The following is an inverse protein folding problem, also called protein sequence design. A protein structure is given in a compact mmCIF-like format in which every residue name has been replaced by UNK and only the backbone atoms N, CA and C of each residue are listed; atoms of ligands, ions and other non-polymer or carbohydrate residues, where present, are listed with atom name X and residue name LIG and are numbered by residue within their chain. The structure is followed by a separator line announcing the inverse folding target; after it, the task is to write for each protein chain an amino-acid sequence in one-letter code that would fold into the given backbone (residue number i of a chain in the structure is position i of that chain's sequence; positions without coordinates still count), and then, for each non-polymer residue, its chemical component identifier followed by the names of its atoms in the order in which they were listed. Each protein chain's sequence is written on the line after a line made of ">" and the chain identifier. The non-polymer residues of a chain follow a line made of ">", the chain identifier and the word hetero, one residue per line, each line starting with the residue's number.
data_IF_946047614532
#
_entry.id   IF_946047614532
#
_cell.length_a   1.000
_cell.length_b   1.000
_cell.length_c   1.000
_cell.angle_alpha   90.00
_cell.angle_beta   90.00
_cell.angle_gamma   90.00
#
_symmetry.space_group_name_H-M   'P 1'
#
loop_
_entity.id
_entity.type
_entity.pdbx_description
1 polymer ?
#
# COMPACT_ATOMS: atom_id res chain seq x y z
N UNK A 1 93.78 1.21 -21.69
CA UNK A 1 93.22 2.49 -21.80
C UNK A 1 91.61 2.45 -21.05
N UNK A 2 91.75 2.50 -20.11
CA UNK A 2 89.68 2.77 -19.18
C UNK A 2 89.35 3.93 -18.87
N UNK A 3 88.29 4.63 -18.96
CA UNK A 3 88.01 6.19 -18.99
C UNK A 3 86.99 6.50 -18.24
N UNK A 4 87.25 5.73 -16.29
CA UNK A 4 86.03 6.57 -16.02
C UNK A 4 85.72 7.72 -15.79
N UNK A 5 84.61 8.35 -15.93
CA UNK A 5 83.72 9.38 -15.67
C UNK A 5 83.01 9.34 -14.36
N UNK A 6 82.86 9.84 -13.33
CA UNK A 6 82.52 10.15 -12.83
C UNK A 6 81.76 11.31 -13.02
N UNK A 7 80.31 11.41 -12.79
CA UNK A 7 79.44 12.37 -12.41
C UNK A 7 78.01 11.73 -11.64
N UNK A 8 78.26 11.86 -10.08
CA UNK A 8 78.33 11.90 -9.04
C UNK A 8 76.74 12.93 -9.20
N UNK A 9 75.87 13.48 -9.31
CA UNK A 9 75.04 14.46 -9.25
C UNK A 9 74.25 15.17 -10.12
N UNK A 10 72.67 14.75 -9.96
CA UNK A 10 71.44 15.73 -10.17
C UNK A 10 70.32 15.08 -9.36
N UNK A 11 69.49 15.96 -8.54
CA UNK A 11 68.55 16.70 -8.28
C UNK A 11 67.69 15.28 -7.29
N UNK A 12 67.78 15.61 -5.92
CA UNK A 12 66.50 15.35 -5.35
C UNK A 12 65.11 15.85 -5.84
N UNK A 13 64.27 15.20 -5.89
CA UNK A 13 63.19 15.53 -6.87
C UNK A 13 62.19 15.37 -5.40
N UNK A 14 61.75 16.37 -4.40
CA UNK A 14 60.47 16.20 -3.34
C UNK A 14 59.34 16.15 -4.47
N UNK A 15 59.06 15.44 -4.50
CA UNK A 15 57.27 15.12 -5.22
C UNK A 15 56.47 15.21 -3.89
N UNK A 16 56.09 16.56 -3.74
CA UNK A 16 55.00 17.20 -3.16
C UNK A 16 53.51 16.14 -3.91
N UNK A 17 52.54 16.12 -3.38
CA UNK A 17 51.09 16.64 -3.08
C UNK A 17 50.42 14.51 -4.04
N UNK A 18 49.82 14.21 -2.56
CA UNK A 18 48.46 14.13 -2.62
C UNK A 18 47.74 13.12 -3.75
N UNK A 19 47.46 11.74 -3.57
CA UNK A 19 46.57 11.14 -3.88
C UNK A 19 45.87 10.32 -2.62
N UNK A 20 44.77 10.91 -2.11
CA UNK A 20 43.86 10.25 -1.83
C UNK A 20 42.58 10.20 -2.28
N UNK A 21 42.46 8.60 -2.15
CA UNK A 21 41.78 7.91 -3.17
C UNK A 21 40.24 7.83 -2.24
N UNK A 22 39.83 8.60 -2.37
CA UNK A 22 37.67 8.65 -2.76
C UNK A 22 37.27 7.66 -2.75
N UNK A 23 37.27 6.75 -2.31
CA UNK A 23 36.06 5.43 -2.98
C UNK A 23 34.69 6.43 -2.23
N UNK A 24 33.98 6.74 -3.28
CA UNK A 24 32.68 7.00 -3.44
C UNK A 24 31.73 5.74 -3.09
N UNK A 25 31.32 5.46 -2.11
CA UNK A 25 30.47 4.45 -1.43
C UNK A 25 28.98 5.14 -1.99
N UNK A 26 28.62 3.98 -3.18
CA UNK A 26 27.67 4.13 -3.93
C UNK A 26 26.15 3.48 -3.13
N UNK A 27 25.75 4.21 -2.32
CA UNK A 27 24.34 3.81 -1.97
C UNK A 27 23.62 3.48 -2.77
N UNK A 28 23.01 2.36 -3.30
CA UNK A 28 21.90 2.55 -3.94
C UNK A 28 21.17 1.94 -3.32
N UNK A 29 20.20 3.38 -3.49
CA UNK A 29 18.62 3.14 -2.80
C UNK A 29 17.90 2.39 -3.95
N UNK A 30 17.94 0.76 -4.11
CA UNK A 30 17.00 0.57 -4.78
C UNK A 30 15.62 0.54 -4.68
N UNK A 31 14.88 1.21 -5.65
CA UNK A 31 13.47 1.53 -5.40
C UNK A 31 12.81 0.41 -4.88
N UNK A 32 12.53 0.32 -3.45
CA UNK A 32 11.90 -0.48 -2.93
C UNK A 32 10.51 -1.43 -3.88
N UNK A 33 10.24 -1.85 -4.89
CA UNK A 33 8.98 -2.29 -5.18
C UNK A 33 7.72 -2.70 -4.43
N UNK A 34 7.83 -1.96 -3.59
CA UNK A 34 6.10 -2.26 -3.03
C UNK A 34 5.18 -2.11 -3.71
N UNK A 35 4.30 -3.55 -3.47
CA UNK A 35 2.74 -3.22 -3.89
C UNK A 35 2.29 -2.68 -2.68
N UNK A 36 1.51 -1.25 -3.68
CA UNK A 36 0.84 -0.80 -2.66
C UNK A 36 -0.27 -0.50 -2.62
N UNK A 37 -1.30 -0.33 -1.68
CA UNK A 37 -2.91 -0.10 -1.93
C UNK A 37 -2.98 1.41 -1.78
N UNK A 38 -3.37 2.40 -2.89
CA UNK A 38 -3.18 3.32 -2.56
C UNK A 38 -4.49 4.22 -2.09
N UNK A 39 -5.53 3.82 -2.22
CA UNK A 39 -6.84 4.06 -1.35
C UNK A 39 -7.75 2.93 -1.49
N UNK A 40 -8.73 2.27 -0.32
CA UNK A 40 -9.55 1.60 -0.51
C UNK A 40 -10.83 2.55 0.82
N UNK A 41 -11.74 2.23 -0.18
CA UNK A 41 -13.29 2.69 -0.14
C UNK A 41 -14.64 1.86 0.11
N UNK A 42 -15.57 1.58 0.02
CA UNK A 42 -16.75 1.33 0.58
C UNK A 42 -17.80 2.00 -0.13
N UNK A 43 -18.88 0.88 -0.98
CA UNK A 43 -19.41 1.86 -1.88
C UNK A 43 -20.78 2.91 -1.22
N UNK A 44 -21.26 2.63 0.26
CA UNK A 44 -21.62 3.27 1.09
C UNK A 44 -21.21 4.12 2.04
N UNK A 45 -21.45 5.29 2.55
CA UNK A 45 -21.42 6.23 3.89
C UNK A 45 -22.72 5.65 5.07
N UNK A 46 -23.46 5.11 4.44
CA UNK A 46 -24.65 4.51 5.41
C UNK A 46 -24.78 3.12 5.73
N UNK A 47 -23.83 2.23 6.09
CA UNK A 47 -23.75 0.87 6.39
C UNK A 47 -24.60 0.66 7.53
N UNK A 48 -25.14 -0.83 7.22
CA UNK A 48 -26.04 -1.66 7.77
C UNK A 48 -25.37 -3.21 8.04
N UNK A 49 -25.83 -3.68 8.76
CA UNK A 49 -25.43 -5.15 9.22
C UNK A 49 -26.30 -5.49 8.18
N UNK A 50 -25.94 -6.91 7.66
CA UNK A 50 -26.75 -7.33 6.51
C UNK A 50 -26.74 -7.24 5.44
N UNK A 51 -26.68 -6.02 5.09
CA UNK A 51 -26.49 -5.20 3.85
C UNK A 51 -25.46 -5.92 2.84
N UNK A 52 -25.20 -5.88 1.30
CA UNK A 52 -24.03 -6.63 0.31
C UNK A 52 -23.46 -4.79 0.23
N UNK A 53 -22.54 -4.72 0.49
CA UNK A 53 -21.69 -3.39 -0.45
C UNK A 53 -20.38 -3.69 -1.09
N UNK A 54 -20.36 -2.88 -1.88
CA UNK A 54 -18.92 -2.74 -2.79
C UNK A 54 -17.85 -2.48 -2.05
N UNK A 55 -16.63 -2.87 -1.69
CA UNK A 55 -15.54 -2.58 -1.40
C UNK A 55 -14.36 -2.41 -2.54
N UNK A 56 -13.74 -1.21 -2.66
CA UNK A 56 -12.69 -1.36 -3.76
C UNK A 56 -10.91 -0.54 -2.94
N UNK A 57 -10.23 -1.59 -3.75
CA UNK A 57 -9.17 -1.42 -3.30
C UNK A 57 -8.51 -0.73 -4.77
N UNK A 58 -8.06 0.75 -4.58
CA UNK A 58 -6.97 0.98 -5.65
C UNK A 58 -5.99 0.32 -5.84
N UNK A 59 -4.66 0.27 -6.54
CA UNK A 59 -3.66 -0.57 -6.09
C UNK A 59 -2.70 -0.24 -7.41
N UNK A 60 -1.23 -0.01 -7.21
CA UNK A 60 -0.22 0.01 -8.19
C UNK A 60 0.79 -0.89 -8.97
N UNK A 61 -0.27 -2.17 -8.06
CA UNK A 61 0.10 -3.38 -8.85
C UNK A 61 -0.36 -4.24 -9.31
N UNK A 62 -0.44 -5.42 -9.99
CA UNK A 62 -1.11 -6.43 -10.60
C UNK A 62 -1.21 -7.79 -9.64
N UNK A 63 -0.31 -7.88 -8.43
CA UNK A 63 -0.12 -9.05 -7.50
C UNK A 63 -2.49 -8.82 -6.88
N UNK A 64 -2.34 -9.94 -6.60
CA UNK A 64 -3.89 -10.61 -5.70
C UNK A 64 -4.20 -9.83 -4.60
N UNK A 65 -5.21 -9.01 -4.31
CA UNK A 65 -5.65 -8.27 -3.09
C UNK A 65 -6.34 -9.14 -2.43
N UNK A 66 -5.43 -9.45 -0.96
CA UNK A 66 -6.96 -10.20 -0.17
C UNK A 66 -7.50 -9.28 1.13
N UNK A 67 -9.00 -8.86 1.04
CA UNK A 67 -9.67 -8.30 1.81
C UNK A 67 -10.26 -8.87 3.18
N UNK A 68 -10.02 -8.30 4.31
CA UNK A 68 -10.59 -8.39 5.91
C UNK A 68 -11.71 -7.58 5.99
N UNK A 69 -12.42 -7.98 7.28
CA UNK A 69 -13.55 -7.11 8.08
C UNK A 69 -13.22 -7.55 9.73
N UNK A 70 -12.02 -7.11 10.25
CA UNK A 70 -11.89 -7.26 11.39
C UNK A 70 -10.73 -8.04 11.76
N UNK A 71 -9.94 -8.40 10.68
CA UNK A 71 -9.11 -9.55 10.67
C UNK A 71 -9.55 -10.88 10.30
N UNK A 72 -10.98 -10.75 9.75
CA UNK A 72 -11.47 -11.93 9.30
C UNK A 72 -11.21 -11.25 7.79
N UNK A 73 -11.05 -12.81 7.05
CA UNK A 73 -11.17 -13.09 5.52
C UNK A 73 -12.38 -13.15 4.98
N UNK A 74 -13.00 -11.89 4.02
CA UNK A 74 -14.38 -11.49 3.42
C UNK A 74 -14.03 -12.51 2.14
N UNK A 75 -15.13 -13.78 2.26
CA UNK A 75 -15.50 -14.48 1.18
C UNK A 75 -15.68 -13.89 -0.53
N UNK A 76 -14.83 -14.42 -1.11
CA UNK A 76 -14.12 -14.20 -2.78
C UNK A 76 -13.05 -13.56 -2.68
N UNK A 77 -12.08 -13.17 -1.42
CA UNK A 77 -10.34 -13.13 -1.50
C UNK A 77 -9.56 -14.41 -1.53
N UNK A 78 -8.92 -14.09 -2.27
CA UNK A 78 -7.94 -13.25 -2.84
C UNK A 78 -8.64 -12.75 -4.39
N UNK A 79 -8.47 -10.83 -4.88
CA UNK A 79 -8.83 -10.78 -6.03
C UNK A 79 -8.41 -10.24 -6.53
N UNK A 80 -8.10 -10.73 -8.31
CA UNK A 80 -7.36 -10.07 -9.20
C UNK A 80 -7.20 -8.97 -9.28
N UNK A 81 -6.50 -8.07 -9.45
CA UNK A 81 -6.64 -6.55 -10.05
C UNK A 81 -6.82 -6.41 -11.33
N UNK A 82 -8.18 -5.44 -12.11
CA UNK A 82 -8.20 -4.83 -13.30
C UNK A 82 -8.04 -3.50 -13.06
N UNK A 83 -7.54 -3.02 -14.04
CA UNK A 83 -7.60 -1.84 -14.17
C UNK A 83 -7.22 -0.68 -13.18
N UNK A 84 -6.11 -1.59 -12.54
CA UNK A 84 -5.98 -0.75 -11.03
C UNK A 84 -6.80 -1.15 -9.71
N UNK A 85 -7.84 -1.79 -10.07
CA UNK A 85 -8.22 -1.69 -8.94
C UNK A 85 -8.76 -3.16 -8.79
N UNK A 86 -8.62 -3.81 -7.57
CA UNK A 86 -9.33 -4.41 -6.90
C UNK A 86 -10.81 -4.71 -6.10
N UNK A 87 -11.77 -5.63 -6.96
CA UNK A 87 -13.23 -5.41 -5.76
C UNK A 87 -13.91 -6.53 -5.36
N UNK A 88 -14.38 -6.15 -4.38
CA UNK A 88 -15.16 -7.68 -3.69
C UNK A 88 -16.28 -7.05 -2.63
N UNK A 89 -17.50 -7.79 -3.19
CA UNK A 89 -18.56 -7.32 -2.17
C UNK A 89 -18.71 -8.31 -0.59
N UNK A 90 -18.93 -6.91 0.21
CA UNK A 90 -18.94 -7.58 1.18
C UNK A 90 -20.37 -6.77 2.50
N UNK A 91 -20.59 -8.07 3.05
CA UNK A 91 -21.47 -8.43 4.07
C UNK A 91 -21.24 -8.09 5.39
N UNK A 92 -21.32 -7.27 6.24
CA UNK A 92 -21.36 -7.02 7.72
C UNK A 92 -22.43 -7.91 8.16
N UNK A 93 -21.84 -9.31 9.35
CA UNK A 93 -22.83 -9.32 9.70
C UNK A 93 -23.80 -8.88 11.29
N UNK A 94 -22.91 -7.99 11.69
CA UNK A 94 -22.84 -7.32 13.00
C UNK A 94 -23.01 -5.76 12.95
N UNK A 95 -23.21 -4.93 13.81
CA UNK A 95 -22.99 -3.94 13.80
C UNK A 95 -21.93 -3.05 14.49
N UNK A 96 -21.46 -2.36 14.53
CA UNK A 96 -20.34 -1.62 15.43
C UNK A 96 -19.33 -1.24 14.62
N UNK A 97 -18.06 -0.85 15.03
CA UNK A 97 -17.43 -0.38 14.17
C UNK A 97 -16.73 -1.61 13.70
N UNK A 98 -16.20 -1.88 12.40
CA UNK A 98 -15.39 -2.08 11.47
C UNK A 98 -14.63 -1.88 10.91
N UNK A 99 -12.85 -2.53 11.17
CA UNK A 99 -11.87 -2.47 10.50
C UNK A 99 -11.75 -3.08 9.38
N UNK A 100 -11.76 -2.50 7.74
CA UNK A 100 -11.78 -3.21 6.90
C UNK A 100 -10.04 -2.79 6.23
N UNK A 101 -9.80 -4.12 6.25
CA UNK A 101 -7.97 -4.17 5.34
C UNK A 101 -8.01 -4.63 4.07
N UNK A 102 -7.41 -4.44 3.36
CA UNK A 102 -6.36 -4.62 1.94
C UNK A 102 -5.53 -5.01 1.85
N UNK A 103 -4.61 -6.16 1.84
CA UNK A 103 -3.29 -6.50 1.37
C UNK A 103 -3.14 -7.08 0.02
N UNK A 104 -2.01 -6.56 -0.62
CA UNK A 104 -1.07 -6.17 -1.50
C UNK A 104 0.45 -6.41 -0.89
N UNK A 105 0.91 -7.23 -0.55
CA UNK A 105 2.53 -6.93 0.26
C UNK A 105 2.27 -5.85 1.58
N UNK A 106 1.78 -4.85 1.37
CA UNK A 106 1.70 -3.98 2.83
C UNK A 106 -0.07 -3.88 2.68
N UNK A 107 -0.49 -4.10 4.41
CA UNK A 107 -1.96 -3.23 4.67
C UNK A 107 -2.07 -1.94 4.27
N UNK A 108 -3.51 -1.74 4.10
CA UNK A 108 -4.35 -0.40 4.19
C UNK A 108 -5.61 -0.42 4.70
N UNK A 109 -5.66 -0.08 5.88
CA UNK A 109 -7.06 0.41 6.84
C UNK A 109 -7.84 0.99 6.67
N UNK A 110 -9.08 0.98 6.80
CA UNK A 110 -9.94 2.21 6.84
C UNK A 110 -11.04 1.51 8.00
N UNK A 111 -11.84 2.69 9.02
CA UNK A 111 -12.77 2.40 9.59
C UNK A 111 -13.84 2.60 9.17
N UNK A 112 -14.71 1.55 9.50
CA UNK A 112 -16.19 2.20 9.16
C UNK A 112 -17.24 1.22 10.03
N UNK A 113 -18.10 2.42 10.19
CA UNK A 113 -19.50 2.35 11.28
C UNK A 113 -20.80 2.17 10.28
N UNK A 114 -20.96 0.17 11.28
CA UNK A 114 -22.30 -0.07 10.50
C UNK A 114 -23.40 -0.24 11.70
N UNK A 115 -24.37 0.48 11.25
CA UNK A 115 -25.42 0.59 11.91
C UNK A 115 -25.84 -0.85 12.53
N UNK A 116 -27.16 -0.72 12.91
CA UNK A 116 -28.35 -2.09 13.14
C UNK A 116 -29.07 -2.29 12.03
N UNK A 117 -29.50 -3.17 11.84
CA UNK A 117 -30.62 -3.63 10.55
C UNK A 117 -31.64 -2.77 10.91
N UNK A 118 -32.31 -2.33 10.34
CA UNK A 118 -33.80 -1.32 10.70
C UNK A 118 -34.76 -2.31 10.69
N UNK A 119 -35.33 -2.56 11.23
CA UNK A 119 -36.25 -4.12 11.87
C UNK A 119 -37.36 -3.56 11.45
N UNK A 120 -37.76 -2.08 10.76
CA UNK A 120 -39.68 -2.07 10.62
C UNK A 120 -39.54 -2.63 9.13
N UNK A 121 -40.05 -3.87 8.86
CA UNK A 121 -40.41 -4.46 7.22
C UNK A 121 -39.89 -4.42 6.42
N UNK A 122 -39.61 -5.15 5.86
CA UNK A 122 -38.62 -5.46 4.38
C UNK A 122 -37.70 -4.37 4.47
N UNK A 123 -36.40 -5.35 4.76
CA UNK A 123 -34.95 -4.86 4.58
C UNK A 123 -34.22 -4.06 3.78
N UNK A 124 -34.56 -2.69 4.26
CA UNK A 124 -34.42 -1.28 3.14
C UNK A 124 -33.16 -1.06 2.88
N UNK A 125 -31.96 -1.69 2.86
CA UNK A 125 -30.60 -1.37 2.34
C UNK A 125 -30.61 -0.02 1.92
N UNK A 126 -30.64 1.53 2.99
CA UNK A 126 -30.31 2.43 2.61
C UNK A 126 -31.69 3.47 2.38
N UNK A 127 -33.03 2.88 3.04
CA UNK A 127 -34.06 3.72 3.41
C UNK A 127 -33.75 5.06 4.85
N UNK A 128 -33.73 5.70 4.56
CA UNK A 128 -33.34 6.86 5.77
C UNK A 128 -34.40 6.81 6.44
N UNK A 129 -34.87 7.94 7.71
CA UNK A 129 -36.51 7.71 8.22
C UNK A 129 -37.05 8.59 7.53
N UNK A 130 -36.70 9.67 6.38
CA UNK A 130 -37.17 10.80 5.47
C UNK A 130 -37.90 10.35 4.61
N UNK A 131 -37.82 8.96 4.22
CA UNK A 131 -38.63 8.44 2.82
C UNK A 131 -40.27 7.82 2.88
N UNK A 132 -40.39 8.44 4.16
CA UNK A 132 -41.98 7.55 4.49
C UNK A 132 -42.56 9.27 4.75
N UNK A 133 -42.68 9.98 4.97
CA UNK A 133 -43.07 11.59 4.82
C UNK A 133 -43.60 11.91 3.72
N UNK A 134 -44.18 11.04 2.60
CA UNK A 134 -44.56 11.41 1.28
C UNK A 134 -45.15 10.69 0.67
N UNK A 135 -47.09 9.91 0.97
CA UNK A 135 -47.70 9.72 -0.19
C UNK A 135 -49.16 10.19 0.48
#
# INVERSE_FOLDING_TARGET
>A
MSRSRNRAGRRLGVGLTTLAAASCAAVLTAPYASATIDNLTVSSNNLQAGCTYQVTAKVNHWFEVWFYDNALVIAGSPVKPVNGEATIQWKPKKSGTHTLAALQGLAYEIKVNVAEPTLTGSATCGAGPLAWMGS
#
